data_IF_916165386163
#
_entry.id   IF_916165386163
#
_cell.length_a   1.000
_cell.length_b   1.000
_cell.length_c   1.000
_cell.angle_alpha   90.00
_cell.angle_beta   90.00
_cell.angle_gamma   90.00
#
_symmetry.space_group_name_H-M   'P 1'
#
loop_
_entity.id
_entity.type
_entity.pdbx_description
1 polymer ?
#
# COMPACT_ATOMS: atom_id res chain seq x y z
N UNK A 1 13.61 -38.11 54.46
CA UNK A 1 13.21 -38.33 53.12
C UNK A 1 12.44 -36.71 53.14
N UNK A 2 13.22 -36.40 52.08
CA UNK A 2 12.90 -34.66 52.07
C UNK A 2 12.22 -34.58 50.27
N UNK A 3 10.83 -34.45 50.25
CA UNK A 3 9.99 -34.30 49.22
C UNK A 3 10.19 -33.15 48.16
N UNK A 4 10.85 -32.96 47.49
CA UNK A 4 11.27 -31.44 46.55
C UNK A 4 10.13 -31.41 45.81
N UNK A 5 9.25 -30.76 45.73
CA UNK A 5 8.34 -30.35 45.15
C UNK A 5 8.54 -29.52 43.67
N UNK A 6 8.51 -30.33 42.66
CA UNK A 6 8.75 -29.24 41.42
C UNK A 6 7.64 -28.35 40.91
N UNK A 7 7.99 -27.12 41.25
CA UNK A 7 6.83 -26.13 40.35
C UNK A 7 7.17 -25.63 39.13
N UNK A 8 6.37 -26.69 38.10
CA UNK A 8 6.25 -26.00 36.91
C UNK A 8 5.52 -24.54 36.71
N UNK A 9 6.78 -23.79 36.32
CA UNK A 9 6.50 -22.67 36.04
C UNK A 9 6.02 -22.83 34.31
N UNK A 10 4.27 -22.69 34.20
CA UNK A 10 3.75 -22.23 32.67
C UNK A 10 4.26 -21.02 32.59
N UNK A 11 4.94 -20.78 31.65
CA UNK A 11 5.15 -19.14 31.01
C UNK A 11 4.03 -19.77 29.67
N UNK A 12 3.08 -18.34 29.64
CA UNK A 12 2.12 -18.06 28.66
C UNK A 12 3.29 -17.87 27.49
N UNK A 13 2.81 -18.75 26.61
CA UNK A 13 3.49 -18.08 25.38
C UNK A 13 2.26 -17.40 24.83
N UNK A 14 2.57 -16.18 25.13
CA UNK A 14 2.43 -14.74 24.18
C UNK A 14 3.16 -15.03 23.07
N UNK A 15 2.68 -15.96 22.12
CA UNK A 15 3.01 -15.79 21.09
C UNK A 15 2.72 -14.09 19.83
N UNK A 16 3.62 -13.67 20.45
CA UNK A 16 3.31 -12.46 20.03
C UNK A 16 2.56 -12.39 18.49
N UNK A 17 1.53 -11.95 18.56
CA UNK A 17 0.69 -11.55 16.98
C UNK A 17 1.52 -9.94 16.04
N UNK A 18 2.41 -10.43 15.71
CA UNK A 18 3.38 -9.57 15.39
C UNK A 18 2.86 -8.59 14.05
N UNK A 19 1.74 -9.25 13.60
CA UNK A 19 1.19 -8.78 12.03
C UNK A 19 0.19 -7.75 12.81
N UNK A 20 -0.69 -8.50 13.89
CA UNK A 20 -1.81 -7.27 14.15
C UNK A 20 -1.57 -6.26 14.92
N UNK A 21 -0.71 -5.94 15.12
CA UNK A 21 0.16 -4.70 15.62
C UNK A 21 0.03 -3.59 13.90
N UNK A 22 0.28 -4.11 13.29
CA UNK A 22 -0.87 -3.31 11.76
C UNK A 22 -2.19 -2.83 11.51
N UNK A 23 -2.98 -3.78 12.05
CA UNK A 23 -4.18 -3.64 12.34
C UNK A 23 -4.90 -2.05 12.67
N UNK A 24 -5.33 -1.48 11.95
CA UNK A 24 -5.97 -0.06 11.94
C UNK A 24 -7.58 -0.31 12.98
N UNK A 25 -7.44 0.52 14.18
CA UNK A 25 -8.96 0.41 14.76
C UNK A 25 -9.41 1.24 14.22
N UNK A 26 -10.86 2.12 14.91
CA UNK A 26 -11.40 2.83 14.34
C UNK A 26 -10.84 4.71 14.80
N UNK A 27 -11.04 4.92 13.85
CA UNK A 27 -10.37 6.56 13.51
C UNK A 27 -9.19 6.33 13.14
N UNK A 28 -8.26 5.45 13.53
CA UNK A 28 -7.13 5.13 12.72
C UNK A 28 -6.70 4.98 11.06
N UNK A 29 -6.32 5.79 11.00
CA UNK A 29 -5.62 5.57 8.90
C UNK A 29 -3.71 5.22 9.14
N UNK A 30 -3.45 4.40 7.87
CA UNK A 30 -2.51 4.84 7.68
C UNK A 30 -2.35 5.46 6.66
N UNK A 31 -1.46 6.86 6.77
CA UNK A 31 -1.04 8.14 5.74
C UNK A 31 0.29 8.61 5.48
N UNK A 32 0.19 8.96 4.47
CA UNK A 32 1.32 9.43 3.56
C UNK A 32 1.41 9.90 2.05
N UNK A 33 2.60 10.84 2.15
CA UNK A 33 3.31 10.96 0.88
C UNK A 33 3.48 10.29 -0.27
N UNK A 34 3.67 10.30 -1.38
CA UNK A 34 3.81 9.50 -2.37
C UNK A 34 5.26 10.44 -2.79
N UNK A 35 6.69 9.13 -2.80
CA UNK A 35 7.77 9.52 -3.03
C UNK A 35 8.05 9.68 -4.28
N UNK A 36 9.24 10.44 -4.72
CA UNK A 36 9.67 10.73 -5.89
C UNK A 36 9.68 12.17 -6.43
N UNK A 37 10.76 12.60 -6.42
CA UNK A 37 10.59 14.10 -6.67
C UNK A 37 10.68 14.26 -8.57
N UNK A 38 10.65 15.45 -8.72
CA UNK A 38 10.55 15.88 -10.21
C UNK A 38 12.10 15.21 -10.87
N UNK A 39 11.98 14.51 -12.01
CA UNK A 39 12.70 13.75 -12.83
C UNK A 39 12.99 14.14 -13.95
N UNK A 40 13.40 15.33 -14.63
CA UNK A 40 13.54 16.30 -15.91
C UNK A 40 14.33 15.07 -16.76
N UNK A 41 14.71 14.05 -16.49
CA UNK A 41 15.90 13.09 -17.17
C UNK A 41 15.08 11.64 -18.01
N UNK A 42 14.06 11.65 -16.42
CA UNK A 42 13.29 9.98 -17.10
C UNK A 42 11.93 10.69 -17.23
N UNK A 43 11.16 11.98 -17.64
CA UNK A 43 9.86 12.65 -17.58
C UNK A 43 10.07 13.50 -18.92
N UNK A 44 9.23 12.90 -20.12
CA UNK A 44 9.22 14.09 -21.45
C UNK A 44 8.56 14.84 -21.15
N UNK A 45 8.93 16.10 -21.93
CA UNK A 45 8.43 17.57 -21.62
C UNK A 45 7.78 18.01 -21.05
N UNK A 46 8.89 18.03 -19.86
CA UNK A 46 9.08 18.41 -18.34
C UNK A 46 7.77 18.16 -17.53
N UNK A 47 7.13 17.13 -18.12
CA UNK A 47 6.30 16.36 -17.23
C UNK A 47 6.45 16.37 -15.50
N UNK A 48 5.92 16.62 -14.39
CA UNK A 48 6.10 16.50 -13.26
C UNK A 48 5.83 15.19 -13.31
N UNK A 49 7.17 14.16 -13.02
CA UNK A 49 6.96 12.74 -12.68
C UNK A 49 8.28 12.43 -12.25
N UNK A 50 8.76 10.99 -11.99
CA UNK A 50 9.89 10.59 -12.10
C UNK A 50 9.69 8.79 -12.10
N UNK A 51 10.87 8.29 -12.61
CA UNK A 51 11.27 7.03 -12.38
C UNK A 51 10.43 5.78 -11.10
N UNK A 52 10.17 6.65 -9.99
CA UNK A 52 9.11 5.89 -9.09
C UNK A 52 7.59 6.82 -9.09
N UNK A 53 7.77 7.63 -9.64
CA UNK A 53 6.35 8.41 -9.95
C UNK A 53 5.68 8.47 -11.28
N UNK A 54 4.77 8.31 -11.51
CA UNK A 54 4.23 8.27 -12.82
C UNK A 54 2.46 8.11 -12.89
N UNK A 55 1.81 9.36 -13.08
CA UNK A 55 0.54 9.44 -13.63
C UNK A 55 0.04 10.15 -11.78
N UNK A 56 0.78 9.97 -10.81
CA UNK A 56 0.68 10.83 -9.73
C UNK A 56 1.45 12.08 -9.47
N UNK A 57 0.90 13.26 -8.98
CA UNK A 57 1.40 14.63 -8.93
C UNK A 57 2.14 14.68 -7.95
N UNK A 58 3.00 15.40 -7.64
CA UNK A 58 3.88 15.45 -6.83
C UNK A 58 3.23 15.74 -5.04
N UNK A 59 3.66 15.25 -4.15
CA UNK A 59 2.77 15.45 -2.95
C UNK A 59 1.46 15.14 -2.53
N UNK A 60 1.11 14.10 -3.47
CA UNK A 60 -0.25 13.18 -3.35
C UNK A 60 -0.07 12.45 -2.08
N UNK A 61 -0.80 12.30 -1.32
CA UNK A 61 -1.06 11.59 0.26
C UNK A 61 -2.09 10.18 -0.29
N UNK A 62 -1.41 9.84 0.36
CA UNK A 62 -2.61 8.18 0.27
C UNK A 62 -2.51 7.83 1.65
N UNK A 63 -3.71 6.93 1.73
CA UNK A 63 -5.05 6.65 3.18
C UNK A 63 -4.99 5.32 2.98
N UNK A 64 -4.97 4.54 3.88
CA UNK A 64 -4.83 2.94 4.35
C UNK A 64 -5.21 2.74 5.46
N UNK A 65 -6.92 2.47 5.46
CA UNK A 65 -7.00 1.31 5.90
C UNK A 65 -6.46 0.09 6.31
N UNK A 66 -5.74 -0.82 7.12
CA UNK A 66 -5.61 -1.93 6.58
C UNK A 66 -5.54 -3.67 8.09
N UNK A 67 -6.19 -4.06 7.60
CA UNK A 67 -6.47 -5.06 8.85
C UNK A 67 -5.58 -6.58 8.25
N UNK A 68 -4.41 -7.01 8.87
CA UNK A 68 -3.82 -8.04 8.32
C UNK A 68 -3.96 -9.85 8.69
N UNK A 69 -5.24 -9.61 9.51
CA UNK A 69 -6.34 -10.39 10.39
C UNK A 69 -7.05 -10.27 9.12
N UNK A 70 -7.65 -9.99 8.33
CA UNK A 70 -8.96 -10.11 7.35
C UNK A 70 -8.46 -10.21 6.19
N UNK A 71 -7.29 -10.24 5.39
CA UNK A 71 -6.36 -10.17 4.32
C UNK A 71 -7.10 -10.92 3.31
N UNK A 72 -7.97 -11.73 3.59
CA UNK A 72 -8.37 -12.86 2.65
C UNK A 72 -10.10 -12.35 2.41
N UNK A 73 -10.60 -11.86 2.95
CA UNK A 73 -11.96 -11.06 2.78
C UNK A 73 -12.20 -9.58 3.22
N UNK A 74 -11.53 -8.85 3.98
CA UNK A 74 -11.74 -7.47 3.78
C UNK A 74 -10.29 -6.97 4.55
N UNK A 75 -9.42 -6.84 3.44
CA UNK A 75 -8.00 -6.30 3.80
C UNK A 75 -8.22 -5.21 4.44
N UNK A 76 -9.26 -3.85 3.80
CA UNK A 76 -9.06 -2.41 4.14
C UNK A 76 -9.12 -1.91 2.54
N UNK A 77 -8.95 -0.65 2.54
CA UNK A 77 -9.29 0.28 1.67
C UNK A 77 -7.86 1.13 1.37
N UNK A 78 -8.14 1.90 0.19
CA UNK A 78 -7.67 3.26 -0.11
C UNK A 78 -7.79 4.02 -0.38
N UNK A 79 -7.28 5.34 0.13
CA UNK A 79 -7.92 6.82 -1.03
C UNK A 79 -6.68 7.59 -0.84
N UNK A 80 -6.79 8.09 -2.05
CA UNK A 80 -5.57 9.78 -2.00
C UNK A 80 -6.19 10.76 -2.60
N UNK A 81 -5.67 11.70 -1.88
CA UNK A 81 -5.86 13.31 -2.18
C UNK A 81 -4.71 13.71 -2.31
N UNK A 82 -4.89 15.60 -2.96
CA UNK A 82 -3.84 16.43 -3.30
C UNK A 82 -3.70 16.51 -4.65
N UNK A 83 -4.71 15.39 -5.60
CA UNK A 83 -4.15 15.44 -7.20
C UNK A 83 -5.57 16.62 -7.34
N UNK A 84 -4.98 17.56 -8.63
CA UNK A 84 -6.04 18.26 -9.37
C UNK A 84 -6.73 17.93 -9.96
N UNK A 85 -6.93 16.83 -10.23
CA UNK A 85 -8.00 16.42 -11.26
C UNK A 85 -9.13 15.75 -10.54
N UNK A 86 -8.88 15.77 -9.20
CA UNK A 86 -9.51 14.35 -8.02
C UNK A 86 -8.90 13.54 -7.63
N UNK A 87 -9.63 13.07 -7.15
CA UNK A 87 -9.23 11.49 -6.17
C UNK A 87 -8.50 10.29 -7.14
N UNK A 88 -7.38 9.58 -7.12
CA UNK A 88 -7.59 8.58 -7.57
C UNK A 88 -7.93 7.19 -7.24
N UNK A 89 -8.39 7.45 -5.68
CA UNK A 89 -9.07 6.18 -4.94
C UNK A 89 -9.78 7.22 -3.52
N UNK A 90 -10.97 6.46 -3.57
CA UNK A 90 -11.84 7.18 -2.89
C UNK A 90 -12.84 5.94 -1.81
N UNK A 91 -12.15 5.50 -0.58
CA UNK A 91 -12.21 4.41 0.01
C UNK A 91 -12.60 3.00 -0.99
N UNK A 92 -11.42 3.05 -2.00
CA UNK A 92 -11.50 1.74 -2.98
C UNK A 92 -10.94 0.40 -1.98
N UNK A 93 -12.06 -0.56 -1.73
CA UNK A 93 -11.18 -1.77 -1.42
C UNK A 93 -10.14 -2.69 -1.95
N UNK A 94 -8.92 -2.98 -1.17
CA UNK A 94 -8.49 -4.02 -1.24
C UNK A 94 -8.75 -5.53 -1.68
N UNK A 95 -8.64 -5.85 -2.46
CA UNK A 95 -8.94 -7.22 -3.64
C UNK A 95 -8.10 -8.11 -3.16
N UNK A 96 -8.53 -9.43 -2.17
CA UNK A 96 -7.30 -10.32 -2.15
C UNK A 96 -7.67 -10.94 -3.52
N UNK A 97 -6.24 -11.12 -4.21
CA UNK A 97 -6.34 -12.54 -5.02
C UNK A 97 -5.93 -13.69 -4.39
N UNK A 98 -7.07 -14.95 -4.91
CA UNK A 98 -7.40 -16.03 -4.11
C UNK A 98 -6.03 -16.94 -4.69
N UNK A 99 -5.88 -16.86 -5.86
CA UNK A 99 -4.24 -17.90 -6.31
C UNK A 99 -3.06 -17.66 -5.52
N UNK A 100 -2.94 -16.11 -4.60
CA UNK A 100 -1.43 -15.82 -3.98
C UNK A 100 -1.90 -16.04 -2.43
N UNK A 101 -2.66 -16.91 -2.04
CA UNK A 101 -3.08 -16.95 -0.46
C UNK A 101 -1.98 -17.92 -0.17
N UNK A 102 -1.56 -18.96 -1.16
CA UNK A 102 -0.82 -20.03 -1.15
C UNK A 102 0.74 -19.58 -1.39
N UNK A 103 0.89 -18.48 -1.46
CA UNK A 103 2.45 -18.00 -2.39
C UNK A 103 3.29 -18.23 -1.31
N UNK A 104 3.94 -19.23 -1.22
CA UNK A 104 5.26 -19.48 -0.07
C UNK A 104 6.56 -18.41 -0.59
N UNK A 105 6.23 -17.29 -1.74
CA UNK A 105 7.21 -16.77 -1.51
C UNK A 105 6.94 -15.18 -1.17
N UNK A 106 5.78 -15.08 -0.85
CA UNK A 106 5.40 -13.91 0.21
C UNK A 106 5.64 -13.62 1.33
N UNK A 107 5.67 -15.22 1.87
CA UNK A 107 6.57 -15.57 3.14
C UNK A 107 7.81 -15.79 3.20
N UNK A 108 8.88 -15.18 1.89
CA UNK A 108 10.50 -15.41 1.88
C UNK A 108 10.86 -13.61 2.01
N UNK A 109 11.56 -13.51 3.90
CA UNK A 109 12.03 -12.77 3.79
C UNK A 109 13.53 -12.34 3.01
N UNK A 110 13.46 -11.61 2.48
CA UNK A 110 14.61 -11.09 1.56
C UNK A 110 15.66 -9.99 2.72
N UNK A 111 16.79 -11.08 3.21
CA UNK A 111 17.63 -10.37 4.17
C UNK A 111 18.45 -9.05 3.78
N UNK A 112 18.14 -8.19 5.00
CA UNK A 112 19.12 -6.75 5.08
C UNK A 112 17.67 -5.70 4.45
N UNK A 113 16.08 -6.26 4.09
CA UNK A 113 15.48 -4.95 3.98
C UNK A 113 14.14 -4.83 5.21
N UNK A 114 14.77 -5.07 5.85
CA UNK A 114 13.54 -5.02 7.15
C UNK A 114 12.25 -4.76 6.84
N UNK A 115 12.22 -5.55 5.90
CA UNK A 115 10.57 -6.25 5.65
C UNK A 115 9.60 -7.26 6.42
N UNK A 116 8.78 -7.44 6.90
CA UNK A 116 8.10 -8.38 7.85
C UNK A 116 7.45 -9.21 7.15
N UNK A 117 6.54 -8.49 6.07
CA UNK A 117 5.63 -8.87 5.16
C UNK A 117 5.41 -8.33 4.04
N UNK A 118 5.02 -9.42 2.96
CA UNK A 118 4.49 -8.51 1.90
C UNK A 118 3.13 -9.29 1.82
N UNK A 119 1.86 -8.24 0.90
CA UNK A 119 1.01 -8.52 0.60
C UNK A 119 0.96 -7.71 -1.14
N UNK A 120 -0.19 -8.93 -1.37
CA UNK A 120 -0.45 -8.10 -2.86
C UNK A 120 -2.17 -8.50 -3.31
N UNK A 121 -2.41 -7.26 -3.84
CA UNK A 121 -4.22 -6.95 -3.96
C UNK A 121 -4.19 -6.00 -5.24
N UNK A 122 -5.60 -6.27 -5.33
CA UNK A 122 -5.85 -5.92 -6.61
C UNK A 122 -6.71 -4.19 -5.97
N UNK A 123 -7.06 -3.32 -6.16
CA UNK A 123 -7.75 -2.26 -6.28
C UNK A 123 -8.36 -2.00 -7.51
N UNK A 124 -9.50 -1.74 -7.60
CA UNK A 124 -10.41 -1.03 -8.92
C UNK A 124 -11.36 -0.31 -8.77
N UNK A 125 -11.18 1.23 -8.73
CA UNK A 125 -11.53 2.25 -8.12
C UNK A 125 -13.00 2.46 -9.36
N UNK A 126 -13.88 2.81 -8.54
CA UNK A 126 -15.60 2.77 -9.37
C UNK A 126 -14.92 4.35 -10.28
N UNK A 127 -14.73 5.42 -9.67
CA UNK A 127 -14.33 6.87 -10.13
C UNK A 127 -13.12 7.04 -10.27
N UNK A 128 -12.30 8.73 -10.54
CA UNK A 128 -11.62 9.16 -10.95
C UNK A 128 -10.60 8.51 -12.11
N UNK A 129 -9.53 8.87 -12.51
CA UNK A 129 -8.61 8.33 -13.54
C UNK A 129 -7.92 7.05 -14.17
N UNK A 130 -8.65 5.84 -13.10
CA UNK A 130 -8.49 4.58 -13.26
C UNK A 130 -9.71 3.96 -13.15
N UNK A 131 -10.92 4.36 -12.81
CA UNK A 131 -12.20 3.83 -12.97
C UNK A 131 -12.54 2.21 -13.41
N UNK A 132 -12.90 1.34 -13.03
CA UNK A 132 -13.00 0.42 -13.54
C UNK A 132 -11.85 -0.58 -14.04
N UNK A 133 -10.51 0.45 -14.23
CA UNK A 133 -8.99 -0.17 -14.39
C UNK A 133 -9.03 -1.51 -12.55
N UNK A 134 -7.72 -2.05 -13.35
CA UNK A 134 -7.12 -3.16 -12.16
C UNK A 134 -5.89 -2.20 -11.77
N UNK A 135 -5.63 -2.21 -10.64
CA UNK A 135 -4.43 -1.51 -9.61
C UNK A 135 -3.91 -2.63 -9.09
N UNK A 136 -3.13 -3.02 -9.28
CA UNK A 136 -2.11 -3.83 -8.44
C UNK A 136 -1.48 -3.00 -7.20
N UNK A 137 -1.88 -3.44 -6.35
CA UNK A 137 -1.13 -2.79 -4.89
C UNK A 137 -0.34 -3.97 -4.14
N UNK A 138 0.81 -3.18 -3.60
CA UNK A 138 1.89 -3.99 -3.56
C UNK A 138 1.74 -3.46 -1.67
N UNK A 139 1.64 -4.13 -0.27
CA UNK A 139 1.87 -3.66 0.32
C UNK A 139 3.12 -4.57 1.25
N UNK A 140 4.09 -3.37 1.77
CA UNK A 140 5.25 -4.38 2.44
C UNK A 140 4.83 -3.46 3.93
N UNK A 141 4.81 -4.37 4.92
CA UNK A 141 4.77 -4.37 6.32
C UNK A 141 6.33 -4.27 7.08
N UNK A 142 7.03 -2.81 7.48
CA UNK A 142 8.17 -2.66 7.58
C UNK A 142 8.68 -2.86 9.47
N UNK A 143 9.47 -3.20 9.88
CA UNK A 143 9.75 -3.05 11.02
C UNK A 143 10.02 -1.40 11.42
N UNK A 144 9.46 -1.52 13.01
CA UNK A 144 8.79 0.19 13.48
C UNK A 144 7.50 0.49 12.71
N UNK A 145 6.42 -0.46 12.66
CA UNK A 145 5.11 -0.50 12.46
C UNK A 145 5.08 0.96 10.84
N UNK A 146 5.67 1.13 10.32
CA UNK A 146 5.21 1.75 9.12
C UNK A 146 4.90 0.94 7.46
N UNK A 147 4.46 1.28 6.45
CA UNK A 147 3.30 0.59 5.72
C UNK A 147 4.14 1.43 4.33
N UNK A 148 4.68 0.32 3.18
CA UNK A 148 4.87 0.94 2.26
C UNK A 148 4.11 0.44 1.37
N UNK A 149 3.40 1.49 0.49
CA UNK A 149 2.79 0.97 -0.93
C UNK A 149 3.08 1.48 -2.07
N UNK A 150 3.18 0.29 -3.37
CA UNK A 150 3.45 0.41 -4.18
C UNK A 150 2.05 0.22 -4.89
N UNK A 151 2.02 0.92 -5.87
CA UNK A 151 0.85 1.18 -6.62
C UNK A 151 1.41 0.93 -8.38
N UNK A 152 0.49 0.04 -9.04
CA UNK A 152 0.77 -0.44 -10.60
C UNK A 152 -0.28 -0.28 -11.28
N UNK A 153 -0.75 0.68 -12.37
CA UNK A 153 -1.55 0.30 -13.46
C UNK A 153 -1.29 0.38 -14.70
N UNK A 154 -1.40 -0.67 -15.74
CA UNK A 154 -1.28 -0.34 -17.19
C UNK A 154 0.62 -0.91 -17.23
N UNK A 155 0.56 -0.74 -18.22
CA UNK A 155 1.79 -1.32 -19.33
C UNK A 155 3.11 -0.58 -19.24
N UNK A 156 2.80 0.78 -18.91
CA UNK A 156 3.86 1.48 -18.93
C UNK A 156 4.69 2.30 -19.58
N UNK A 157 3.41 2.65 -20.60
CA UNK A 157 3.75 3.20 -21.89
C UNK A 157 3.47 4.99 -22.41
N UNK A 158 2.60 4.64 -21.39
CA UNK A 158 1.54 5.96 -21.78
C UNK A 158 1.78 7.02 -20.46
N UNK A 159 2.66 8.37 -20.84
CA UNK A 159 2.94 9.08 -19.59
C UNK A 159 2.43 10.18 -19.41
N UNK A 160 1.03 10.52 -18.63
CA UNK A 160 0.66 11.76 -19.00
C UNK A 160 1.27 12.98 -17.72
N UNK A 161 1.21 13.91 -18.08
CA UNK A 161 1.15 15.12 -17.64
C UNK A 161 -0.42 15.22 -16.04
N UNK A 162 0.12 14.74 -15.25
CA UNK A 162 -0.65 14.78 -13.68
C UNK A 162 -1.44 16.13 -13.81
N UNK A 163 -1.20 17.29 -14.18
CA UNK A 163 -2.08 18.76 -14.48
C UNK A 163 -2.89 18.89 -15.22
N UNK A 164 -2.93 17.77 -16.31
CA UNK A 164 -4.15 18.20 -17.89
C UNK A 164 -4.63 16.98 -17.21
N UNK A 165 -6.04 17.29 -16.58
CA UNK A 165 -7.30 17.10 -16.29
C UNK A 165 -7.93 16.05 -17.65
N UNK A 166 -8.30 16.87 -18.70
CA UNK A 166 -8.71 16.16 -20.32
C UNK A 166 -7.83 15.22 -20.56
N UNK A 167 -6.74 14.74 -20.35
CA UNK A 167 -5.95 13.70 -20.46
C UNK A 167 -5.73 12.49 -19.56
N UNK A 168 -6.06 12.65 -18.11
CA UNK A 168 -6.45 12.03 -17.00
C UNK A 168 -7.51 11.74 -16.99
N UNK A 169 -8.56 12.34 -17.77
CA UNK A 169 -10.00 11.77 -17.54
C UNK A 169 -10.74 10.76 -18.67
N UNK A 170 -9.34 10.76 -19.83
CA UNK A 170 -9.71 10.20 -20.78
C UNK A 170 -9.13 8.36 -21.02
N UNK A 171 -8.44 8.44 -19.18
CA UNK A 171 -8.56 7.27 -18.60
C UNK A 171 -7.30 6.11 -19.27
N UNK A 172 -6.40 7.01 -20.36
CA UNK A 172 -4.87 6.10 -20.98
C UNK A 172 -4.19 6.12 -20.35
N UNK A 173 -3.80 6.56 -19.03
CA UNK A 173 -2.31 6.80 -18.50
C UNK A 173 -2.27 5.63 -17.69
N UNK A 174 -1.06 5.45 -17.37
CA UNK A 174 -0.14 4.69 -17.06
C UNK A 174 0.28 5.36 -15.21
N UNK A 175 -0.14 4.39 -14.10
CA UNK A 175 0.20 5.16 -13.28
C UNK A 175 1.33 3.81 -12.45
N UNK A 176 2.14 4.60 -12.00
CA UNK A 176 2.83 4.01 -11.15
C UNK A 176 3.52 4.54 -9.53
N UNK A 177 3.12 4.20 -7.96
CA UNK A 177 3.83 5.01 -7.69
C UNK A 177 4.34 4.23 -6.28
N UNK A 178 5.21 5.07 -5.47
CA UNK A 178 5.50 4.25 -4.08
C UNK A 178 5.26 5.89 -2.81
N UNK A 179 4.31 5.01 -1.97
CA UNK A 179 4.12 5.71 -0.41
C UNK A 179 4.71 5.38 0.65
N UNK A 180 5.21 6.11 1.59
CA UNK A 180 5.50 5.69 2.72
C UNK A 180 4.79 6.05 3.68
N UNK A 181 3.88 5.28 4.17
CA UNK A 181 3.09 5.84 5.49
C UNK A 181 3.26 5.22 6.76
N UNK A 182 2.82 6.41 7.60
CA UNK A 182 3.18 6.13 9.02
C UNK A 182 1.66 5.99 9.90
N UNK A 183 1.51 5.27 10.79
CA UNK A 183 -0.05 5.58 11.78
C UNK A 183 -0.67 6.85 12.12
N UNK A 184 -1.86 7.02 11.62
CA UNK A 184 -2.01 8.54 12.39
C UNK A 184 -3.58 8.34 12.69
N UNK A 185 -4.05 8.91 14.06
CA UNK A 185 -5.40 9.22 14.83
C UNK A 185 -5.94 10.55 13.80
N UNK A 186 -7.42 10.47 13.18
CA UNK A 186 -8.40 11.03 12.73
C UNK A 186 -9.15 11.62 13.71
#
# INVERSE_FOLDING_TARGET
>A
MRRCWWICVLIPAFGCNQLGEFSTGEGEVYRGDIVGVNDPLNCPDGIDCSFIRRGFPYGVTLELTFDPERQYDDPGTISTSGEPCGPTFSGTPLLPIPALAHDQLGLYEFPGSGRLRNYMFVARPDSGPLAGRDVMVFLSLLRGGTIEVRLVAGPGLEICDPSDCGVIDAGSCDYFGVFGLGRETL
#
